data_IF_673512794688
#
_entry.id   IF_673512794688
#
_cell.length_a   1.000
_cell.length_b   1.000
_cell.length_c   1.000
_cell.angle_alpha   90.00
_cell.angle_beta   90.00
_cell.angle_gamma   90.00
#
_symmetry.space_group_name_H-M   'P 1'
#
loop_
_entity.id
_entity.type
_entity.pdbx_description
1 polymer ?
#
# COMPACT_ATOMS: atom_id res chain seq x y z
N UNK A 1 2.73 14.86 3.64
CA UNK A 1 2.96 14.25 2.39
C UNK A 1 4.07 13.44 2.12
N UNK A 2 4.45 11.82 1.92
CA UNK A 2 5.23 10.97 1.90
C UNK A 2 5.88 11.49 0.58
N UNK A 3 5.34 12.50 -0.67
CA UNK A 3 6.28 12.57 -1.90
C UNK A 3 5.44 13.86 -2.29
N UNK A 4 6.34 14.58 -3.06
CA UNK A 4 5.45 15.57 -4.52
C UNK A 4 4.80 15.02 -5.64
N UNK A 5 3.83 15.79 -5.73
CA UNK A 5 2.71 14.73 -7.18
C UNK A 5 1.34 15.60 -7.11
N UNK A 6 0.34 14.48 -7.63
CA UNK A 6 -0.68 15.06 -7.28
C UNK A 6 -1.98 13.95 -6.35
N UNK A 7 -3.13 14.44 -5.84
CA UNK A 7 -3.60 13.76 -4.88
C UNK A 7 -4.87 13.17 -6.28
N UNK A 8 -4.58 11.70 -6.47
CA UNK A 8 -5.59 11.28 -6.53
C UNK A 8 -6.78 11.06 -6.05
N UNK A 9 -6.89 9.87 -4.72
CA UNK A 9 -7.72 10.22 -4.06
C UNK A 9 -7.28 10.49 -2.61
N UNK A 10 -8.11 11.07 -1.15
CA UNK A 10 -8.08 10.92 0.05
C UNK A 10 -9.23 11.26 0.78
N UNK A 11 -9.31 10.31 1.44
CA UNK A 11 -10.71 10.18 2.29
C UNK A 11 -10.37 8.63 3.26
N UNK A 12 -11.75 9.17 3.90
CA UNK A 12 -12.10 7.83 4.69
C UNK A 12 -12.40 6.49 3.28
N UNK A 13 -12.13 5.32 3.95
CA UNK A 13 -12.57 3.98 3.15
C UNK A 13 -13.87 3.67 3.66
N UNK A 14 -15.36 3.87 2.51
CA UNK A 14 -16.02 3.73 2.80
C UNK A 14 -17.16 2.12 2.03
N UNK A 15 -15.86 1.59 1.22
CA UNK A 15 -16.44 0.32 0.69
C UNK A 15 -15.27 -0.62 0.79
N UNK A 16 -15.33 -2.11 0.12
CA UNK A 16 -14.03 -2.99 0.11
C UNK A 16 -13.45 -2.62 -1.30
N UNK A 17 -13.18 -1.18 -1.41
CA UNK A 17 -12.91 -0.86 -2.76
C UNK A 17 -11.99 0.75 -2.73
N UNK A 18 -10.37 0.92 -2.66
CA UNK A 18 -10.59 2.14 -2.61
C UNK A 18 -10.08 2.41 -4.11
N UNK A 19 -10.78 4.46 -3.96
CA UNK A 19 -11.33 4.59 -5.27
C UNK A 19 -9.55 5.13 -6.03
N UNK A 20 -9.39 4.79 -7.13
CA UNK A 20 -8.63 4.92 -7.96
C UNK A 20 -8.18 6.65 -8.43
N UNK A 21 -9.38 6.48 -9.21
CA UNK A 21 -9.56 7.91 -9.87
C UNK A 21 -11.00 7.93 -10.00
N UNK A 22 -11.74 9.13 -9.43
CA UNK A 22 -12.93 9.25 -9.81
C UNK A 22 -14.12 8.00 -10.28
N UNK A 23 -14.25 7.45 -9.91
CA UNK A 23 -15.40 6.55 -9.56
C UNK A 23 -14.78 4.64 -10.31
N UNK A 24 -13.32 5.21 -10.69
CA UNK A 24 -13.20 3.74 -10.97
C UNK A 24 -12.34 3.50 -9.24
N UNK A 25 -12.73 1.96 -8.98
CA UNK A 25 -12.71 1.56 -7.59
C UNK A 25 -11.80 -0.06 -7.77
N UNK A 26 -10.77 -0.08 -6.87
CA UNK A 26 -10.75 -1.79 -6.83
C UNK A 26 -10.75 -2.11 -5.79
N UNK A 27 -10.64 -3.35 -5.40
CA UNK A 27 -10.83 -4.21 -4.22
C UNK A 27 -9.23 -4.24 -2.94
N UNK A 28 -9.61 -3.27 -1.96
CA UNK A 28 -8.58 -3.59 -0.72
C UNK A 28 -7.80 -5.11 -0.62
N UNK A 29 -8.78 -5.78 -0.30
CA UNK A 29 -8.06 -6.90 -0.10
C UNK A 29 -7.71 -7.54 -1.66
N UNK A 30 -7.64 -7.55 -2.31
CA UNK A 30 -6.99 -7.91 -3.86
C UNK A 30 -5.39 -6.86 -3.98
N UNK A 31 -5.86 -5.37 -3.33
CA UNK A 31 -4.54 -4.76 -2.78
C UNK A 31 -3.57 -5.17 -2.03
N UNK A 32 -4.01 -5.45 -0.78
CA UNK A 32 -3.11 -5.96 0.72
C UNK A 32 -2.97 -7.22 0.57
N UNK A 33 -3.38 -8.09 -0.23
CA UNK A 33 -4.06 -9.48 -0.24
C UNK A 33 -4.24 -10.22 1.52
N UNK A 34 -4.13 -11.02 1.77
CA UNK A 34 -4.72 -12.02 3.09
C UNK A 34 -3.94 -11.57 4.21
N UNK A 35 -4.66 -11.21 5.06
CA UNK A 35 -3.61 -11.13 6.77
C UNK A 35 -3.31 -12.06 7.24
N UNK A 36 -2.50 -13.07 6.54
CA UNK A 36 -2.02 -14.26 6.91
C UNK A 36 -0.94 -13.97 8.05
N UNK A 37 -0.18 -12.64 8.20
CA UNK A 37 0.80 -12.37 8.48
C UNK A 37 0.01 -11.85 10.35
N UNK A 38 -0.97 -12.00 10.89
CA UNK A 38 -1.41 -11.61 11.69
C UNK A 38 -1.61 -13.17 12.97
N UNK A 39 -1.83 -14.07 12.26
CA UNK A 39 -1.79 -15.29 12.72
C UNK A 39 -0.76 -16.07 13.46
N UNK A 40 0.63 -15.30 12.60
CA UNK A 40 1.84 -15.82 13.01
C UNK A 40 2.26 -15.16 14.34
N UNK A 41 1.44 -14.75 15.08
CA UNK A 41 2.03 -13.82 15.96
C UNK A 41 1.20 -14.16 17.60
N UNK A 42 0.04 -14.92 16.91
CA UNK A 42 -0.88 -15.78 18.32
C UNK A 42 -0.35 -17.24 17.74
N UNK A 43 0.52 -17.61 18.79
CA UNK A 43 0.84 -19.57 19.46
C UNK A 43 2.13 -19.88 18.52
N UNK A 44 2.81 -19.80 19.69
CA UNK A 44 4.10 -20.57 19.23
C UNK A 44 3.78 -22.09 19.30
N UNK A 45 3.17 -22.33 18.34
CA UNK A 45 2.53 -24.11 18.02
C UNK A 45 2.24 -24.08 16.92
N UNK A 46 2.71 -24.32 15.67
CA UNK A 46 2.53 -24.57 14.60
C UNK A 46 1.57 -25.75 14.78
N UNK A 47 0.42 -25.88 14.33
CA UNK A 47 -0.71 -26.81 14.31
C UNK A 47 0.14 -27.37 12.39
N UNK A 48 0.95 -27.70 12.68
CA UNK A 48 1.07 -28.70 11.20
C UNK A 48 0.02 -29.43 10.37
N UNK A 49 0.06 -28.48 8.97
CA UNK A 49 -0.49 -29.08 8.50
C UNK A 49 0.25 -30.05 7.65
N UNK A 50 0.45 -31.43 8.20
CA UNK A 50 1.23 -32.03 7.34
C UNK A 50 1.19 -32.06 5.31
N UNK A 51 2.32 -31.44 4.86
CA UNK A 51 2.62 -31.00 3.37
C UNK A 51 4.18 -31.86 3.44
N UNK A 52 3.84 -33.22 2.88
CA UNK A 52 5.44 -33.27 2.87
C UNK A 52 6.41 -32.37 2.20
N UNK A 53 7.25 -32.05 2.62
CA UNK A 53 7.92 -31.32 1.37
C UNK A 53 10.03 -32.05 1.31
N UNK A 54 9.66 -32.53 0.61
CA UNK A 54 11.35 -33.07 0.06
C UNK A 54 11.75 -32.23 -0.37
N UNK A 55 13.54 -31.56 0.24
CA UNK A 55 14.66 -31.05 -0.52
C UNK A 55 14.03 -29.33 -0.59
N UNK A 56 15.24 -28.96 0.42
CA UNK A 56 15.91 -28.20 0.55
C UNK A 56 16.36 -26.95 -0.44
N UNK A 57 16.29 -25.50 0.02
CA UNK A 57 17.25 -24.79 0.00
C UNK A 57 16.99 -23.51 0.64
N UNK A 58 18.12 -23.16 0.98
CA UNK A 58 18.84 -21.82 1.95
C UNK A 58 18.10 -21.06 1.57
N UNK A 59 17.27 -20.22 1.95
CA UNK A 59 17.41 -18.84 2.74
C UNK A 59 15.28 -18.24 3.21
N UNK A 60 15.75 -18.67 4.47
CA UNK A 60 15.22 -19.26 5.71
C UNK A 60 13.85 -17.79 6.19
N UNK A 61 13.62 -16.94 5.11
CA UNK A 61 12.94 -15.66 5.55
C UNK A 61 11.53 -15.56 4.58
N UNK A 62 11.90 -15.99 3.23
CA UNK A 62 10.37 -15.97 2.55
C UNK A 62 9.40 -17.19 2.36
N UNK A 63 8.43 -16.51 2.54
CA UNK A 63 7.41 -17.31 2.36
C UNK A 63 6.28 -17.15 1.14
N UNK A 64 6.35 -18.24 0.55
CA UNK A 64 5.77 -18.32 -0.97
C UNK A 64 4.14 -19.19 -0.58
N UNK A 65 3.74 -18.60 -1.48
CA UNK A 65 2.36 -18.52 -1.21
C UNK A 65 1.48 -18.77 -2.14
N UNK A 66 1.12 -20.76 -2.68
CA UNK A 66 1.27 -21.21 -3.69
C UNK A 66 -0.66 -20.70 -4.11
N UNK A 67 -1.20 -20.97 -5.57
CA UNK A 67 -2.37 -20.66 -5.83
C UNK A 67 -3.12 -21.51 -5.99
N UNK A 68 -2.79 -22.80 -5.25
CA UNK A 68 -4.20 -24.06 -5.05
C UNK A 68 -4.40 -23.65 -3.97
N UNK A 69 -3.89 -22.55 -3.24
CA UNK A 69 -4.75 -22.23 -1.86
C UNK A 69 -6.38 -21.59 -2.44
N UNK A 70 -7.55 -22.33 -2.31
CA UNK A 70 -8.66 -22.16 -3.26
C UNK A 70 -9.56 -20.75 -3.20
N UNK A 71 -9.16 -19.84 -3.08
CA UNK A 71 -9.88 -19.15 -3.61
C UNK A 71 -11.52 -18.93 -3.74
N UNK A 72 -11.91 -20.03 -3.39
CA UNK A 72 -13.13 -20.31 -3.96
C UNK A 72 -13.70 -20.93 -2.54
N UNK A 73 -14.32 -19.65 -1.70
CA UNK A 73 -15.55 -20.06 -1.06
C UNK A 73 -15.44 -19.08 0.57
N UNK A 74 -14.46 -18.11 0.90
CA UNK A 74 -15.08 -16.97 2.16
C UNK A 74 -14.24 -15.29 0.67
N UNK A 75 -15.30 -14.84 0.80
CA UNK A 75 -15.29 -13.58 -0.11
C UNK A 75 -15.76 -13.30 1.94
N UNK A 76 -14.32 -13.14 2.33
CA UNK A 76 -14.62 -12.14 3.80
C UNK A 76 -15.63 -11.18 3.60
N UNK A 77 -16.65 -11.06 4.19
CA UNK A 77 -17.32 -9.60 4.43
C UNK A 77 -16.40 -8.65 4.66
N UNK A 78 -16.50 -7.15 3.67
CA UNK A 78 -15.85 -6.41 3.88
C UNK A 78 -15.42 -5.93 5.22
N UNK A 79 -16.14 -6.05 5.63
CA UNK A 79 -16.67 -5.28 7.40
C UNK A 79 -15.83 -6.41 8.49
N UNK A 80 -15.38 -7.53 8.30
CA UNK A 80 -14.56 -8.48 8.51
C UNK A 80 -13.00 -8.39 8.75
N UNK A 81 -12.84 -7.93 6.82
CA UNK A 81 -11.58 -7.48 6.49
C UNK A 81 -11.05 -6.64 7.16
N UNK A 82 -11.89 -5.42 7.05
CA UNK A 82 -11.61 -4.40 7.82
C UNK A 82 -11.24 -4.48 9.26
N UNK A 83 -11.76 -4.82 10.32
CA UNK A 83 -11.90 -4.95 11.57
C UNK A 83 -11.01 -5.65 11.70
N UNK A 84 -10.51 -6.61 11.09
CA UNK A 84 -9.38 -7.47 11.34
C UNK A 84 -7.68 -6.81 10.50
N UNK A 85 -8.30 -6.04 10.07
CA UNK A 85 -7.08 -4.98 9.79
C UNK A 85 -6.89 -3.43 10.64
N UNK A 86 -8.16 -3.53 11.61
CA UNK A 86 -7.99 -2.35 12.58
C UNK A 86 -6.89 -2.88 14.03
N UNK A 87 -6.65 -2.07 14.38
CA UNK A 87 -6.18 -1.95 15.88
C UNK A 87 -7.10 -1.83 17.07
N UNK A 88 -7.96 -0.81 16.53
CA UNK A 88 -9.25 -0.18 17.82
C UNK A 88 -10.31 0.11 16.69
N UNK A 89 -10.73 -0.79 15.97
CA UNK A 89 -12.27 -0.97 14.97
C UNK A 89 -13.16 -0.68 15.99
N UNK A 90 -13.07 -0.01 16.89
CA UNK A 90 -14.80 0.46 17.70
C UNK A 90 -14.41 1.93 17.56
N UNK A 91 -13.16 2.38 17.85
CA UNK A 91 -12.94 4.10 17.48
C UNK A 91 -12.26 4.51 16.91
N UNK A 92 -11.64 3.58 15.67
CA UNK A 92 -10.96 4.12 14.23
C UNK A 92 -11.55 4.09 13.15
N UNK A 93 -11.11 4.19 12.30
CA UNK A 93 -11.73 3.98 10.82
C UNK A 93 -10.72 3.79 10.09
N UNK A 94 -11.03 3.33 8.87
CA UNK A 94 -9.67 3.06 7.60
C UNK A 94 -9.54 4.37 6.70
N UNK A 95 -8.50 4.97 6.50
CA UNK A 95 -8.32 6.00 5.37
C UNK A 95 -7.36 6.01 4.51
N UNK A 96 -7.40 6.53 3.41
CA UNK A 96 -6.45 6.25 1.86
C UNK A 96 -5.93 7.47 2.00
N UNK A 97 -4.69 7.51 1.19
CA UNK A 97 -4.46 8.79 0.45
C UNK A 97 -3.48 8.35 -0.70
N UNK A 98 -4.10 8.61 -1.99
CA UNK A 98 -3.16 8.00 -2.89
C UNK A 98 -2.89 9.34 -3.74
N UNK A 99 -1.33 9.27 -3.92
CA UNK A 99 -0.47 10.27 -4.85
C UNK A 99 -0.19 9.71 -6.08
N UNK A 100 -0.19 10.39 -7.09
CA UNK A 100 0.26 10.26 -8.75
C UNK A 100 1.71 10.79 -8.22
N UNK A 101 3.00 10.28 -8.73
CA UNK A 101 4.11 11.54 -8.85
C UNK A 101 4.13 11.32 -10.80
N UNK A 102 4.00 12.68 -11.33
CA UNK A 102 4.26 12.42 -12.56
C UNK A 102 5.96 12.05 -12.96
N UNK A 103 6.25 12.16 -14.31
CA UNK A 103 7.64 11.61 -14.65
C UNK A 103 8.49 12.64 -14.32
N UNK A 104 8.34 14.26 -14.40
CA UNK A 104 8.61 15.61 -13.92
C UNK A 104 8.42 15.68 -12.50
N UNK A 105 8.41 15.06 -11.60
CA UNK A 105 8.05 15.47 -10.15
C UNK A 105 9.17 14.58 -9.47
N UNK A 106 9.61 15.03 -8.43
CA UNK A 106 10.46 14.48 -7.20
C UNK A 106 10.23 12.72 -7.09
N UNK A 107 10.96 11.88 -7.09
CA UNK A 107 10.37 10.19 -7.58
C UNK A 107 11.23 9.80 -5.82
N UNK A 108 11.50 10.64 -5.25
CA UNK A 108 12.07 10.12 -3.82
C UNK A 108 10.80 10.13 -2.73
N UNK A 109 10.29 8.84 -2.00
CA UNK A 109 9.54 9.31 -1.39
C UNK A 109 10.05 9.06 0.31
N UNK A 110 8.92 9.85 1.54
CA UNK A 110 9.47 9.45 2.50
C UNK A 110 8.13 8.96 3.39
N UNK A 111 9.15 8.81 4.72
CA UNK A 111 7.91 8.55 5.82
C UNK A 111 6.79 9.33 6.15
N UNK A 112 5.39 9.40 6.19
CA UNK A 112 4.99 10.75 6.38
C UNK A 112 4.72 10.88 7.64
N UNK A 113 4.91 9.64 8.76
CA UNK A 113 4.76 9.53 10.14
C UNK A 113 6.12 9.09 10.87
N UNK A 114 6.21 9.02 12.30
CA UNK A 114 6.58 8.15 12.73
C UNK A 114 6.04 7.11 12.78
N UNK A 115 6.78 5.61 11.91
CA UNK A 115 5.42 4.05 11.91
C UNK A 115 7.10 2.87 12.39
N UNK A 116 6.59 2.04 12.59
CA UNK A 116 7.45 0.75 12.81
C UNK A 116 6.94 -0.21 12.04
N UNK A 117 7.31 -0.63 10.74
CA UNK A 117 7.55 -1.81 9.74
C UNK A 117 7.72 -3.02 9.81
N UNK A 118 6.89 -3.99 10.10
CA UNK A 118 7.24 -5.09 10.50
C UNK A 118 6.61 -6.31 9.63
N UNK A 119 6.64 -5.99 8.16
CA UNK A 119 6.33 -7.01 6.96
C UNK A 119 6.18 -6.01 5.69
N UNK A 120 6.68 -6.70 5.25
CA UNK A 120 6.33 -6.62 3.64
C UNK A 120 6.05 -7.62 2.59
N UNK A 121 4.94 -7.23 2.05
CA UNK A 121 4.89 -7.84 0.97
C UNK A 121 4.63 -7.23 -0.90
N UNK A 122 6.08 -8.19 -1.26
CA UNK A 122 5.88 -7.73 -2.91
C UNK A 122 4.72 -8.90 -3.92
N UNK A 123 3.96 -8.13 -4.67
CA UNK A 123 3.49 -8.67 -5.59
C UNK A 123 4.11 -8.41 -7.01
N UNK A 124 4.59 -9.79 -7.93
CA UNK A 124 4.75 -9.17 -9.06
C UNK A 124 3.27 -8.86 -9.90
N UNK A 125 4.12 -8.09 -10.90
CA UNK A 125 2.78 -7.74 -12.26
C UNK A 125 3.36 -7.26 -13.11
N UNK A 126 2.09 -5.95 -13.87
CA UNK A 126 2.24 -5.74 -15.05
C UNK A 126 3.33 -3.92 -14.74
N UNK A 127 3.67 -3.10 -15.80
CA UNK A 127 4.07 -2.24 -15.33
C UNK A 127 3.47 -1.10 -16.44
N UNK A 128 2.18 -1.15 -15.90
CA UNK A 128 0.92 -0.35 -16.84
C UNK A 128 1.07 1.06 -16.81
N UNK A 129 0.99 2.19 -17.15
CA UNK A 129 0.64 3.38 -17.02
C UNK A 129 -0.09 4.08 -16.10
N UNK A 130 0.17 4.59 -14.88
CA UNK A 130 -0.85 4.85 -13.79
C UNK A 130 -0.89 6.24 -13.94
N UNK A 131 -0.85 6.92 -14.75
CA UNK A 131 -1.08 8.05 -15.42
C UNK A 131 -2.83 8.40 -14.57
N UNK A 132 -3.54 9.74 -14.70
CA UNK A 132 -4.51 9.90 -14.15
C UNK A 132 -5.48 9.64 -15.02
N UNK A 133 -5.30 9.38 -16.42
CA UNK A 133 -6.21 9.34 -17.59
C UNK A 133 -6.52 7.53 -17.90
N UNK A 134 -5.30 6.80 -17.98
CA UNK A 134 -5.32 5.55 -17.87
C UNK A 134 -5.74 5.16 -16.60
N UNK A 135 -5.43 5.51 -15.69
CA UNK A 135 -6.23 4.66 -14.18
C UNK A 135 -8.04 5.20 -13.94
N UNK A 136 -8.24 6.00 -15.03
CA UNK A 136 -9.69 6.32 -14.95
C UNK A 136 -10.41 5.24 -15.86
N UNK A 137 -9.28 4.07 -17.25
CA UNK A 137 -10.06 3.76 -17.64
C UNK A 137 -9.68 2.00 -17.52
N UNK A 138 -8.97 1.85 -16.57
CA UNK A 138 -8.37 0.27 -16.26
C UNK A 138 -8.75 0.46 -14.70
N UNK A 139 -9.83 -0.48 -14.68
CA UNK A 139 -10.42 -0.99 -13.07
C UNK A 139 -8.86 -1.58 -12.37
N UNK A 140 -8.98 -1.90 -11.45
CA UNK A 140 -7.32 -2.86 -10.58
C UNK A 140 -6.31 -2.37 -11.05
N UNK A 141 -5.96 -1.11 -11.87
CA UNK A 141 -4.44 -0.48 -12.29
C UNK A 141 -3.87 -0.64 -11.45
N UNK A 142 -3.98 -0.34 -9.89
CA UNK A 142 -2.92 -0.65 -9.11
C UNK A 142 -2.80 -1.94 -8.51
N UNK A 143 -3.88 -2.70 -8.53
CA UNK A 143 -3.84 -4.60 -8.20
C UNK A 143 -2.89 -4.95 -9.34
N UNK A 144 -3.04 -4.74 -10.71
CA UNK A 144 -2.20 -5.26 -11.89
C UNK A 144 -0.70 -5.25 -12.02
N UNK A 145 -0.76 -3.83 -11.27
CA UNK A 145 1.27 -3.64 -11.47
C UNK A 145 1.52 -4.10 -10.10
N UNK A 146 3.04 -4.36 -10.80
CA UNK A 146 3.61 -4.71 -9.88
C UNK A 146 4.23 -3.40 -8.28
N UNK A 147 4.00 -4.56 -6.99
CA UNK A 147 3.94 -3.03 -5.98
C UNK A 147 4.44 -4.11 -4.76
N UNK A 148 4.57 -3.01 -4.19
CA UNK A 148 5.74 -3.38 -2.61
C UNK A 148 4.91 -2.77 -1.73
N UNK A 149 3.91 -3.77 -0.51
CA UNK A 149 3.22 -2.85 0.46
C UNK A 149 4.39 -3.55 1.72
N UNK A 150 4.08 -2.06 2.32
CA UNK A 150 5.16 -2.24 3.72
C UNK A 150 3.70 -2.19 4.46
N UNK A 151 3.78 -2.92 5.67
CA UNK A 151 2.86 -2.81 6.29
C UNK A 151 3.70 -3.14 8.15
N UNK A 152 2.78 -2.22 9.03
CA UNK A 152 2.87 -1.21 10.31
C UNK A 152 2.44 -1.14 11.44
N UNK A 153 2.59 0.13 12.22
CA UNK A 153 2.31 0.68 12.99
C UNK A 153 2.27 1.91 12.95
N UNK A 154 1.57 2.90 13.08
CA UNK A 154 1.77 4.50 13.76
C UNK A 154 1.07 5.05 14.62
N UNK A 155 1.28 5.88 15.08
CA UNK A 155 0.35 6.46 16.60
C UNK A 155 -1.14 6.08 16.42
N UNK A 156 -1.77 6.19 15.72
CA UNK A 156 -2.91 5.69 15.79
C UNK A 156 -3.67 4.08 15.40
N UNK A 157 -1.99 3.55 15.14
CA UNK A 157 -2.64 1.61 15.39
C UNK A 157 -1.99 1.12 13.80
N UNK A 158 -3.01 0.91 12.85
CA UNK A 158 -2.58 0.33 11.42
C UNK A 158 -2.09 1.25 10.64
N UNK A 159 -0.85 0.93 9.77
CA UNK A 159 -0.22 1.54 8.79
C UNK A 159 0.42 1.06 7.66
N UNK A 160 -0.30 1.11 6.58
CA UNK A 160 0.69 0.71 5.50
C UNK A 160 1.01 1.68 4.33
N UNK A 161 1.63 1.32 3.62
CA UNK A 161 2.94 2.24 2.53
C UNK A 161 3.10 1.51 1.72
N UNK A 162 2.22 1.73 0.51
CA UNK A 162 2.48 0.96 -0.56
C UNK A 162 2.91 1.58 -1.76
N UNK A 163 4.10 1.17 -2.58
CA UNK A 163 4.75 1.19 -3.58
C UNK A 163 4.31 0.85 -4.92
N UNK A 164 3.57 1.65 -6.10
CA UNK A 164 3.28 0.97 -6.98
C UNK A 164 4.02 1.64 -8.25
N UNK A 165 4.61 0.33 -8.89
CA UNK A 165 5.34 0.70 -10.40
C UNK A 165 4.20 0.53 -11.55
N UNK A 166 5.44 1.46 -12.52
CA UNK A 166 4.50 1.78 -13.78
C UNK A 166 5.34 1.83 -14.85
N UNK A 167 5.09 2.04 -15.85
CA UNK A 167 5.76 1.65 -17.12
C UNK A 167 6.82 2.73 -17.41
N UNK A 168 8.22 2.84 -17.88
CA UNK A 168 9.20 3.24 -17.62
C UNK A 168 9.68 3.41 -16.01
N UNK A 169 9.32 3.37 -14.92
CA UNK A 169 10.06 2.76 -14.15
C UNK A 169 10.52 1.47 -13.96
N UNK A 170 12.11 1.66 -13.69
CA UNK A 170 12.89 0.45 -13.20
C UNK A 170 12.36 -0.21 -11.75
N UNK A 171 13.19 -0.69 -11.02
CA UNK A 171 12.99 -1.26 -10.05
C UNK A 171 12.83 -0.02 -8.87
N UNK A 172 11.37 -0.34 -8.39
CA UNK A 172 11.36 0.15 -6.81
C UNK A 172 12.27 -0.18 -5.51
N UNK A 173 12.82 1.34 -5.45
CA UNK A 173 13.94 0.60 -4.02
C UNK A 173 13.53 1.52 -2.95
N UNK A 174 13.66 0.20 -2.14
CA UNK A 174 13.58 0.52 -0.59
C UNK A 174 14.80 0.67 0.20
N UNK A 175 15.28 2.02 1.12
CA UNK A 175 16.15 1.68 1.01
C UNK A 175 17.22 0.96 2.56
N UNK A 176 15.96 0.70 3.49
CA UNK A 176 16.30 -0.09 4.49
C UNK A 176 15.42 -1.15 4.43
N UNK A 177 15.10 -2.11 3.11
CA UNK A 177 15.00 -3.51 2.61
C UNK A 177 15.99 -3.37 1.32
N UNK A 178 17.23 -3.98 1.92
CA UNK A 178 18.18 -4.75 0.78
C UNK A 178 18.07 -5.96 -0.07
N UNK A 179 16.82 -6.62 0.88
CA UNK A 179 16.35 -7.82 -0.06
C UNK A 179 15.45 -7.50 -1.04
N UNK A 180 15.13 -6.44 -1.31
CA UNK A 180 13.85 -5.99 -2.35
C UNK A 180 14.48 -6.24 -3.69
N UNK A 181 13.88 -6.98 -4.47
CA UNK A 181 14.33 -6.74 -5.79
C UNK A 181 13.07 -6.98 -7.03
N UNK A 182 12.70 -5.65 -7.18
CA UNK A 182 11.51 -5.46 -8.36
C UNK A 182 12.21 -5.38 -9.86
N UNK A 183 10.84 -5.52 -10.49
CA UNK A 183 11.26 -5.47 -12.42
C UNK A 183 12.72 -6.97 -12.48
N UNK A 184 12.32 -8.15 -11.77
CA UNK A 184 13.29 -9.15 -11.73
C UNK A 184 12.57 -10.13 -12.78
N UNK A 185 12.85 -11.31 -12.71
CA UNK A 185 12.57 -12.50 -13.69
C UNK A 185 11.00 -12.44 -13.02
N UNK A 186 10.21 -12.84 -13.62
CA UNK A 186 8.88 -13.80 -13.53
C UNK A 186 9.29 -14.78 -12.41
N UNK A 187 7.90 -14.48 -11.42
CA UNK A 187 7.85 -15.99 -10.16
C UNK A 187 7.18 -16.97 -11.14
N UNK A 188 7.18 -17.97 -10.65
CA UNK A 188 6.17 -18.75 -11.19
C UNK A 188 4.59 -18.81 -11.05
N UNK A 189 3.92 -19.18 -12.05
CA UNK A 189 2.85 -18.21 -12.26
C UNK A 189 1.57 -18.37 -10.48
N UNK A 190 2.39 -20.04 -9.82
CA UNK A 190 1.64 -20.58 -8.82
C UNK A 190 1.79 -19.05 -7.73
N UNK A 191 2.80 -18.17 -7.72
CA UNK A 191 3.83 -17.76 -6.62
C UNK A 191 2.35 -15.86 -6.78
N UNK A 192 2.15 -15.67 -6.07
CA UNK A 192 0.83 -14.53 -6.22
C UNK A 192 1.99 -13.60 -5.88
N UNK A 193 2.24 -13.58 -4.82
CA UNK A 193 3.17 -12.82 -3.76
C UNK A 193 3.89 -13.19 -2.81
N UNK A 194 5.20 -12.77 -2.74
CA UNK A 194 6.50 -12.74 -1.59
C UNK A 194 6.50 -12.46 -0.57
N UNK A 195 6.06 -13.04 0.80
CA UNK A 195 6.10 -12.54 1.97
C UNK A 195 7.54 -11.85 2.77
N UNK A 196 7.44 -11.00 3.52
CA UNK A 196 9.27 -10.83 4.12
C UNK A 196 8.83 -10.57 5.55
N UNK A 197 9.02 -10.85 6.79
CA UNK A 197 9.02 -10.12 8.06
C UNK A 197 10.23 -8.78 7.95
N UNK A 198 9.72 -7.66 8.69
CA UNK A 198 11.02 -6.97 8.45
C UNK A 198 10.58 -5.88 10.51
N UNK A 199 12.07 -5.32 10.80
CA UNK A 199 11.54 -5.09 11.78
C UNK A 199 12.72 -3.48 11.66
N UNK A 200 11.74 -2.76 11.06
CA UNK A 200 12.49 -1.17 10.40
C UNK A 200 11.50 -0.48 10.94
N UNK A 201 12.46 0.53 11.36
CA UNK A 201 11.50 1.91 12.30
C UNK A 201 11.63 3.00 11.27
N UNK A 202 10.85 3.40 10.73
CA UNK A 202 11.25 4.82 10.17
C UNK A 202 10.34 6.18 10.75
N UNK A 203 11.11 7.28 10.42
CA UNK A 203 11.00 8.38 11.09
C UNK A 203 10.31 9.32 10.03
N UNK A 204 9.70 10.22 10.36
CA UNK A 204 8.62 11.20 9.95
C UNK A 204 9.72 11.70 9.29
N UNK A 205 9.44 11.99 7.92
CA UNK A 205 10.29 12.75 7.04
C UNK A 205 11.78 12.11 6.48
N UNK A 206 11.86 10.36 7.07
CA UNK A 206 12.72 10.06 6.29
C UNK A 206 12.58 9.53 4.90
N UNK A 207 14.14 10.06 4.41
CA UNK A 207 13.74 9.57 3.33
C UNK A 207 14.01 7.68 2.94
N UNK A 208 12.61 7.07 2.76
CA UNK A 208 12.31 5.56 3.08
C UNK A 208 13.08 5.24 1.14
N UNK A 209 12.63 5.46 0.17
CA UNK A 209 12.56 4.75 -0.75
C UNK A 209 12.76 5.99 -2.27
N UNK A 210 13.20 5.65 -3.23
CA UNK A 210 12.80 5.67 -4.83
C UNK A 210 12.05 4.79 -6.09
N UNK A 211 11.63 5.66 -6.42
CA UNK A 211 11.33 5.61 -8.20
C UNK A 211 12.15 5.85 -9.03
N UNK A 212 12.06 4.80 -10.32
CA UNK A 212 12.84 5.57 -11.42
C UNK A 212 12.16 6.67 -12.07
N UNK A 213 10.92 6.95 -12.61
CA UNK A 213 10.10 7.08 -13.13
C UNK A 213 8.49 7.45 -12.19
N UNK A 214 8.01 7.82 -13.33
CA UNK A 214 6.35 7.66 -12.87
C UNK A 214 5.32 6.79 -12.16
N UNK A 215 5.27 7.14 -11.36
CA UNK A 215 4.84 6.48 -10.18
C UNK A 215 3.83 6.42 -8.96
N UNK A 216 2.92 5.48 -8.20
CA UNK A 216 2.02 5.96 -7.67
C UNK A 216 1.94 5.63 -5.64
N UNK A 217 1.94 6.31 -5.31
CA UNK A 217 2.16 6.10 -3.35
C UNK A 217 1.02 6.20 -3.09
N UNK A 218 0.45 5.15 -2.48
CA UNK A 218 -0.71 4.34 -1.53
C UNK A 218 -0.55 4.69 -0.07
N UNK A 219 -1.26 4.80 0.61
CA UNK A 219 -1.20 5.23 2.27
C UNK A 219 -2.78 4.37 2.57
N UNK A 220 -2.72 3.47 3.49
CA UNK A 220 -3.46 3.06 4.26
C UNK A 220 -3.16 2.90 5.63
N UNK A 221 -4.16 4.02 6.43
CA UNK A 221 -3.87 4.23 7.45
C UNK A 221 -5.00 3.90 8.47
N UNK A 222 -5.08 3.36 9.66
CA UNK A 222 -6.25 3.47 10.98
C UNK A 222 -5.90 5.31 11.38
N UNK A 223 -7.00 5.98 11.69
CA UNK A 223 -7.05 7.14 12.34
C UNK A 223 -8.57 7.08 13.34
N UNK A 224 -8.93 8.30 14.11
CA UNK A 224 -10.17 8.45 14.84
C UNK A 224 -11.26 8.65 13.91
N UNK A 225 -12.11 8.20 13.61
CA UNK A 225 -13.52 8.71 13.08
C UNK A 225 -13.95 10.14 12.96
N UNK A 226 -13.26 11.02 13.20
CA UNK A 226 -13.58 12.22 12.95
C UNK A 226 -12.39 12.87 12.21
N UNK A 227 -11.30 12.21 12.14
CA UNK A 227 -9.77 12.62 10.84
C UNK A 227 -10.70 13.01 9.91
N UNK A 228 -9.57 14.26 10.03
CA UNK A 228 -10.03 15.16 8.88
C UNK A 228 -8.77 15.59 7.66
N UNK A 229 -8.82 15.25 6.57
CA UNK A 229 -7.96 15.20 5.61
C UNK A 229 -8.28 16.77 4.88
N UNK A 230 -7.16 17.67 4.98
CA UNK A 230 -7.01 18.98 4.22
C UNK A 230 -6.69 18.99 2.91
N UNK A 231 -7.12 17.90 2.19
CA UNK A 231 -6.56 17.34 0.68
C UNK A 231 -7.51 16.64 -0.19
N UNK A 232 -7.70 17.50 -1.47
CA UNK A 232 -8.33 17.13 -2.55
C UNK A 232 -8.04 16.48 -3.48
N UNK A 233 -8.85 15.66 -4.51
CA UNK A 233 -8.61 15.05 -5.20
C UNK A 233 -8.45 16.15 -6.44
N UNK A 234 -7.26 15.80 -7.58
CA UNK A 234 -6.92 17.00 -8.50
C UNK A 234 -6.02 18.22 -7.48
N UNK A 235 -5.17 18.01 -6.22
CA UNK A 235 -4.65 18.74 -5.54
C UNK A 235 -3.23 18.12 -6.27
N UNK A 236 -2.34 19.68 -6.01
CA UNK A 236 -0.53 18.90 -6.43
C UNK A 236 -0.56 19.47 -4.55
N UNK A 237 0.79 18.27 -4.69
CA UNK A 237 1.23 18.23 -2.76
C UNK A 237 2.50 18.31 -3.03
N UNK A 238 3.52 18.35 -1.94
CA UNK A 238 4.78 18.38 -1.76
C UNK A 238 5.16 17.55 -0.80
N UNK A 239 6.30 16.93 -0.82
CA UNK A 239 6.87 16.31 0.23
C UNK A 239 6.82 17.01 1.58
N UNK A 240 6.43 16.68 2.66
CA UNK A 240 6.49 17.15 4.01
C UNK A 240 5.13 18.32 4.05
N UNK A 241 4.70 18.89 3.18
CA UNK A 241 3.55 19.38 3.18
C UNK A 241 2.39 18.54 4.05
N UNK A 242 1.73 19.18 4.91
CA UNK A 242 0.82 18.38 5.74
C UNK A 242 -0.96 18.30 4.61
N UNK A 243 -1.23 16.97 5.21
CA UNK A 243 -2.22 16.77 5.05
C UNK A 243 -3.86 16.82 5.84
N UNK A 244 -3.27 17.09 6.98
CA UNK A 244 -4.25 17.47 8.04
C UNK A 244 -4.51 19.01 8.33
N UNK A 245 -3.85 19.80 7.86
CA UNK A 245 -3.47 21.32 8.20
C UNK A 245 -4.49 22.39 6.97
N UNK A 246 -5.84 22.37 7.10
CA UNK A 246 -5.97 23.40 5.88
C UNK A 246 -5.36 25.01 6.47
N UNK A 247 -4.38 25.01 5.05
CA UNK A 247 -4.21 26.14 5.02
C UNK A 247 -5.43 27.01 4.10
N UNK A 248 -5.69 28.49 4.91
CA UNK A 248 -6.42 29.63 4.68
C UNK A 248 -6.74 29.38 2.96
N UNK A 249 -5.73 29.58 2.08
CA UNK A 249 -5.73 29.76 0.47
C UNK A 249 -6.76 28.87 0.01
N UNK A 250 -7.04 28.16 0.16
CA UNK A 250 -8.16 26.88 -0.18
C UNK A 250 -9.72 27.93 -0.29
N UNK A 251 -9.56 28.27 0.74
CA UNK A 251 -11.01 29.69 1.11
C UNK A 251 -11.16 30.59 -0.05
N UNK A 252 -10.27 31.56 -1.03
CA UNK A 252 -10.29 31.92 -2.69
C UNK A 252 -10.60 31.29 -3.23
N UNK A 253 -10.11 29.54 -3.72
CA UNK A 253 -10.83 29.17 -4.86
C UNK A 253 -12.20 28.76 -4.54
N UNK A 254 -12.94 28.47 -3.39
CA UNK A 254 -14.46 28.57 -3.40
C UNK A 254 -15.40 29.73 -3.39
N UNK A 255 -14.64 30.87 -3.75
CA UNK A 255 -15.38 32.30 -4.07
C UNK A 255 -15.18 32.88 -5.35
N UNK A 256 -14.27 31.75 -6.36
CA UNK A 256 -14.44 32.47 -7.85
C UNK A 256 -15.05 30.99 -8.63
N UNK A 257 -16.00 30.21 -8.18
CA UNK A 257 -16.83 29.81 -8.85
C UNK A 257 -18.49 29.95 -8.67
#
# INVERSE_FOLDING_TARGET
SPADGKILNAGKVTSCHIEQVKGVTYSIQAFLGDLNWQNTSANGGLKAVNVNAKHTDINQNEIKVDANDTYSSRVADWNEYKKSLLMDPVNNDLYQIVIYLAPGDYHRFHSPVHCSIKYRRHFQGELLSVSPRVAGWVPELFSLNERVVYFGQWEKGFFSMTAVGATNVGSIRVHSDKSLHTNGRRWHRDIRHKDRRLNVEWEKGEEVGEFRMGSTIVILFEAPRDYSLCVQPGQKIKVGQSVTCCTDLDSRQKKRT
#
